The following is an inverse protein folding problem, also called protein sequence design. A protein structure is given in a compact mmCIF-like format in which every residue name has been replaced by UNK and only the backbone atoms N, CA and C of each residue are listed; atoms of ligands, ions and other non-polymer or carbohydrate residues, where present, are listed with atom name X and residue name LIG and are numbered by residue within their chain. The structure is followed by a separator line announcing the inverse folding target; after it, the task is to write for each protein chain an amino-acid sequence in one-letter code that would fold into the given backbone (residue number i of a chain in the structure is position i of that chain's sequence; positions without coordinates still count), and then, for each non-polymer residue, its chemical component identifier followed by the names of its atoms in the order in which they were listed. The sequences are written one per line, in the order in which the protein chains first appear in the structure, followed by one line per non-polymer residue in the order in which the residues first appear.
data_IF_819420670229
#
_entry.id   IF_819420670229
#
_cell.length_a   1.000
_cell.length_b   1.000
_cell.length_c   1.000
_cell.angle_alpha   90.00
_cell.angle_beta   90.00
_cell.angle_gamma   90.00
#
_symmetry.space_group_name_H-M   'P 1'
#
loop_
_entity.id
_entity.type
_entity.pdbx_description
1 polymer ?
#
# COMPACT_ATOMS: atom_id res chain seq x y z
N UNK A 1 46.92 49.28 6.60
CA UNK A 1 45.90 49.75 5.32
C UNK A 1 45.82 48.69 4.09
N UNK A 2 46.48 47.48 4.26
CA UNK A 2 46.72 46.43 3.13
C UNK A 2 45.29 45.71 3.35
N UNK A 3 44.88 45.68 4.27
CA UNK A 3 43.99 44.72 4.84
C UNK A 3 42.36 45.28 4.30
N UNK A 4 41.87 46.85 4.79
CA UNK A 4 40.88 47.18 3.91
C UNK A 4 41.36 47.06 2.46
N UNK A 5 41.42 46.92 1.58
CA UNK A 5 42.05 46.95 0.15
C UNK A 5 41.62 45.66 0.15
N UNK A 6 41.79 44.25 0.53
CA UNK A 6 41.70 42.72 0.43
C UNK A 6 39.92 42.56 0.74
N UNK A 7 39.65 43.16 1.33
CA UNK A 7 38.11 43.01 1.64
C UNK A 7 37.39 43.53 1.08
N UNK A 8 37.68 45.14 0.38
CA UNK A 8 37.10 45.16 -1.09
C UNK A 8 37.00 44.64 -1.90
N UNK A 9 37.64 44.10 -2.29
CA UNK A 9 38.45 42.90 -3.34
C UNK A 9 37.55 42.01 -3.62
N UNK A 10 37.60 41.24 -2.01
CA UNK A 10 36.67 40.00 -1.72
C UNK A 10 35.16 40.13 -2.19
N UNK A 11 34.48 41.51 -1.52
CA UNK A 11 33.91 41.66 -1.50
C UNK A 11 33.03 41.98 -3.12
N UNK A 12 34.08 42.76 -3.78
CA UNK A 12 33.63 43.25 -5.62
C UNK A 12 33.56 41.73 -5.79
N UNK A 13 34.76 40.64 -5.58
CA UNK A 13 34.32 39.67 -6.37
C UNK A 13 33.23 38.42 -6.07
N UNK A 14 32.66 38.45 -4.34
CA UNK A 14 31.40 37.95 -4.05
C UNK A 14 30.17 38.71 -5.34
N UNK A 15 30.41 40.02 -4.78
CA UNK A 15 28.84 41.01 -5.66
C UNK A 15 29.62 40.57 -7.77
N UNK A 16 30.23 40.32 -8.00
CA UNK A 16 30.29 39.50 -9.62
C UNK A 16 30.01 37.97 -9.60
N UNK A 17 30.35 37.04 -8.99
CA UNK A 17 29.73 35.51 -8.91
C UNK A 17 28.84 35.29 -8.51
N UNK A 18 28.06 36.67 -7.80
CA UNK A 18 26.67 36.33 -7.15
C UNK A 18 25.58 36.03 -8.90
N UNK A 19 25.44 35.01 -9.41
CA UNK A 19 24.30 34.89 -10.34
C UNK A 19 22.97 35.47 -9.81
N UNK A 20 22.65 36.46 -10.74
CA UNK A 20 21.02 36.97 -10.63
C UNK A 20 20.04 36.42 -9.83
N UNK A 21 19.70 36.05 -9.10
CA UNK A 21 18.55 35.51 -8.21
C UNK A 21 17.46 36.25 -9.32
N UNK A 22 17.78 34.99 -10.47
CA UNK A 22 16.06 35.50 -11.37
C UNK A 22 15.04 35.38 -10.30
N UNK A 23 14.36 36.60 -10.25
CA UNK A 23 13.20 37.13 -9.35
C UNK A 23 12.28 36.54 -9.68
N UNK A 24 11.25 35.77 -9.76
CA UNK A 24 10.23 35.11 -10.10
C UNK A 24 9.29 36.29 -10.71
N UNK A 25 8.73 35.61 -11.93
CA UNK A 25 7.97 37.07 -12.37
C UNK A 25 6.13 36.22 -12.03
N UNK A 26 5.94 37.59 -11.40
CA UNK A 26 4.39 37.07 -10.70
C UNK A 26 3.13 37.20 -11.50
N UNK A 27 2.45 36.40 -11.90
CA UNK A 27 1.50 36.44 -12.86
C UNK A 27 0.04 36.69 -11.90
N UNK A 28 -1.30 37.53 -12.51
CA UNK A 28 -2.68 36.86 -12.19
C UNK A 28 -3.62 35.90 -12.08
N UNK A 29 -4.31 35.23 -11.56
CA UNK A 29 -4.59 34.22 -12.15
C UNK A 29 -5.33 34.41 -13.51
N UNK A 30 -6.12 35.37 -13.90
CA UNK A 30 -6.42 35.62 -15.01
C UNK A 30 -5.17 35.34 -16.28
N UNK A 31 -4.37 36.01 -16.49
CA UNK A 31 -2.93 36.01 -16.99
C UNK A 31 -2.98 34.65 -16.84
N UNK A 32 -2.46 33.56 -16.21
CA UNK A 32 -2.90 31.79 -15.98
C UNK A 32 -3.57 30.99 -17.09
N UNK A 33 -5.18 31.72 -16.51
CA UNK A 33 -6.15 31.05 -17.63
C UNK A 33 -5.93 31.48 -18.68
N UNK A 34 -5.68 32.47 -19.29
CA UNK A 34 -5.61 32.85 -20.40
C UNK A 34 -4.59 32.14 -21.19
N UNK A 35 -3.55 31.94 -20.79
CA UNK A 35 -2.52 31.20 -21.08
C UNK A 35 -2.79 29.67 -21.66
N UNK A 36 -3.20 28.83 -20.21
CA UNK A 36 -3.75 27.79 -20.31
C UNK A 36 -5.00 27.62 -21.42
N UNK A 37 -5.64 29.01 -22.36
CA UNK A 37 -6.54 28.89 -23.37
C UNK A 37 -6.11 29.17 -24.31
N UNK A 38 -4.39 29.34 -24.36
CA UNK A 38 -3.99 30.18 -25.94
C UNK A 38 -3.68 29.26 -26.87
N UNK A 39 -4.86 29.40 -27.71
CA UNK A 39 -4.84 28.44 -29.08
C UNK A 39 -3.71 28.11 -29.24
N UNK A 40 -2.74 28.85 -29.81
CA UNK A 40 -1.33 28.85 -29.98
C UNK A 40 -0.03 27.94 -29.54
N UNK A 41 -0.52 27.86 -27.76
CA UNK A 41 -0.33 27.24 -27.05
C UNK A 41 -0.38 25.17 -27.44
N UNK A 42 -2.38 25.31 -27.37
CA UNK A 42 -2.46 24.51 -27.72
C UNK A 42 -2.57 23.37 -28.54
N UNK A 43 -2.33 24.32 -29.82
CA UNK A 43 -1.76 23.39 -30.96
C UNK A 43 -0.29 22.78 -30.77
N UNK A 44 0.55 23.74 -30.65
CA UNK A 44 1.83 22.67 -30.23
C UNK A 44 1.85 21.69 -28.99
N UNK A 45 1.33 21.97 -28.24
CA UNK A 45 1.08 20.60 -27.04
C UNK A 45 0.50 19.60 -28.33
N UNK A 46 0.00 19.79 -29.24
CA UNK A 46 -0.83 18.33 -30.04
C UNK A 46 0.38 18.25 -31.02
N UNK A 47 1.46 19.02 -31.44
CA UNK A 47 2.60 18.85 -32.30
C UNK A 47 3.46 17.63 -31.30
N UNK A 48 3.20 18.17 -30.07
CA UNK A 48 4.56 17.59 -28.79
C UNK A 48 3.74 16.28 -28.30
N UNK A 49 2.69 15.79 -28.50
CA UNK A 49 1.67 14.66 -28.13
C UNK A 49 2.36 13.88 -29.21
N UNK A 50 2.49 13.97 -30.91
CA UNK A 50 2.78 13.07 -31.60
C UNK A 50 4.29 12.75 -31.30
N UNK A 51 5.20 13.43 -31.09
CA UNK A 51 6.35 13.09 -30.56
C UNK A 51 6.26 12.48 -29.28
N UNK A 52 5.74 12.24 -28.57
CA UNK A 52 5.16 11.88 -27.35
C UNK A 52 4.72 10.25 -27.86
N UNK A 53 3.75 9.80 -28.47
CA UNK A 53 3.46 8.68 -29.22
C UNK A 53 4.61 8.08 -30.06
N UNK A 54 5.48 8.87 -30.90
CA UNK A 54 6.85 8.24 -31.11
C UNK A 54 8.25 7.99 -30.49
N UNK A 55 7.50 8.08 -29.43
CA UNK A 55 8.60 8.51 -28.26
C UNK A 55 10.33 8.61 -28.67
N UNK A 56 10.23 10.23 -29.02
CA UNK A 56 11.00 11.32 -29.95
C UNK A 56 11.19 12.40 -28.22
N UNK A 57 11.89 12.05 -27.96
CA UNK A 57 12.43 12.57 -26.42
C UNK A 57 13.48 14.09 -26.98
N UNK A 58 14.13 13.68 -28.16
CA UNK A 58 15.37 14.89 -28.41
C UNK A 58 14.40 15.46 -29.26
N UNK A 59 13.53 15.36 -30.11
CA UNK A 59 13.01 16.05 -30.81
C UNK A 59 11.88 16.77 -30.42
N UNK A 60 10.84 16.70 -29.33
CA UNK A 60 10.39 16.69 -27.83
C UNK A 60 11.20 18.12 -27.13
N UNK A 61 12.27 17.58 -26.44
CA UNK A 61 13.13 18.69 -25.81
C UNK A 61 13.44 19.92 -26.79
N UNK A 62 13.96 19.93 -28.06
CA UNK A 62 14.52 20.31 -29.32
C UNK A 62 12.64 21.71 -29.43
N UNK A 63 11.96 21.16 -29.44
CA UNK A 63 10.67 21.87 -29.90
C UNK A 63 10.07 22.55 -28.51
N UNK A 64 10.19 22.03 -27.82
CA UNK A 64 9.92 22.76 -26.49
C UNK A 64 10.72 23.88 -26.24
N UNK A 65 12.26 23.94 -26.08
CA UNK A 65 13.06 24.60 -25.87
C UNK A 65 12.99 25.86 -26.65
N UNK A 66 12.66 25.84 -28.08
CA UNK A 66 12.27 26.71 -29.01
C UNK A 66 11.82 27.57 -28.95
N UNK A 67 10.53 27.47 -27.95
CA UNK A 67 8.95 28.69 -27.66
C UNK A 67 9.94 29.76 -26.29
N UNK A 68 8.95 30.41 -26.57
CA UNK A 68 9.67 31.31 -25.86
C UNK A 68 8.85 31.47 -24.38
N UNK A 69 9.27 32.35 -23.30
CA UNK A 69 8.75 32.10 -22.08
C UNK A 69 7.34 33.42 -22.57
N UNK A 70 6.32 33.26 -21.73
CA UNK A 70 5.46 32.09 -21.12
C UNK A 70 5.33 30.95 -21.90
N UNK A 71 5.22 30.68 -23.00
CA UNK A 71 4.11 29.51 -23.98
C UNK A 71 5.32 28.24 -23.91
N UNK A 72 6.45 28.12 -23.70
CA UNK A 72 7.26 27.08 -23.02
C UNK A 72 7.08 26.88 -21.63
N UNK A 73 6.87 27.62 -20.09
CA UNK A 73 6.25 26.86 -18.91
C UNK A 73 4.72 26.48 -19.08
N UNK A 74 3.85 27.04 -20.10
CA UNK A 74 2.52 26.62 -20.28
C UNK A 74 2.73 25.22 -21.01
N UNK A 75 3.29 25.17 -21.96
CA UNK A 75 3.37 23.67 -22.97
C UNK A 75 3.88 22.90 -21.95
N UNK A 76 5.11 23.20 -21.17
CA UNK A 76 5.86 21.63 -20.33
C UNK A 76 4.60 21.44 -19.55
N UNK A 77 3.53 22.31 -18.94
CA UNK A 77 2.31 21.94 -17.71
C UNK A 77 1.43 21.10 -18.67
N UNK A 78 0.83 22.10 -19.81
CA UNK A 78 0.04 21.05 -20.01
C UNK A 78 0.12 20.01 -20.92
N UNK A 79 1.52 19.19 -21.51
CA UNK A 79 1.48 18.49 -22.35
C UNK A 79 1.97 17.44 -21.10
N UNK A 80 2.93 17.81 -19.81
CA UNK A 80 2.71 16.89 -18.72
C UNK A 80 1.35 16.30 -18.12
N UNK A 81 0.80 17.34 -18.11
CA UNK A 81 -1.14 17.08 -17.48
C UNK A 81 -1.72 16.21 -18.49
N UNK A 82 -1.39 16.19 -19.60
CA UNK A 82 -2.13 15.09 -20.98
C UNK A 82 -1.71 13.98 -20.64
N UNK A 83 -0.28 13.75 -20.34
CA UNK A 83 0.12 12.66 -19.82
C UNK A 83 -0.16 11.57 -18.67
N UNK A 84 -0.50 12.74 -17.39
CA UNK A 84 -0.87 12.57 -16.34
C UNK A 84 -2.26 12.30 -16.04
N UNK A 85 -3.41 12.62 -16.85
CA UNK A 85 -4.40 12.49 -17.00
C UNK A 85 -4.92 11.43 -18.22
N UNK A 86 -4.16 11.24 -18.68
CA UNK A 86 -4.45 9.69 -19.62
C UNK A 86 -3.71 8.58 -19.46
N UNK A 87 -3.18 8.50 -18.32
CA UNK A 87 -2.10 7.47 -17.65
C UNK A 87 -1.84 6.74 -18.02
N UNK A 88 -1.06 7.28 -19.26
CA UNK A 88 0.30 7.17 -20.12
C UNK A 88 1.42 6.43 -19.59
N UNK A 89 1.69 4.94 -19.63
CA UNK A 89 3.15 4.30 -19.07
C UNK A 89 4.28 5.03 -19.53
N UNK A 90 5.24 5.67 -19.01
CA UNK A 90 6.19 5.90 -19.57
C UNK A 90 7.64 5.03 -20.25
N UNK A 91 7.92 5.12 -21.39
CA UNK A 91 8.96 4.35 -21.51
C UNK A 91 10.46 4.76 -20.55
N UNK A 92 11.56 4.36 -20.80
CA UNK A 92 12.49 4.56 -20.49
C UNK A 92 13.18 6.18 -20.68
N UNK A 93 12.90 6.48 -22.21
CA UNK A 93 13.47 7.41 -22.77
C UNK A 93 12.76 8.67 -22.23
N UNK A 94 11.35 8.74 -22.28
CA UNK A 94 9.91 9.15 -21.81
C UNK A 94 10.28 9.83 -20.42
N UNK A 95 10.70 8.78 -19.42
CA UNK A 95 10.90 8.90 -17.91
C UNK A 95 12.25 10.23 -17.59
N UNK A 96 13.19 9.73 -18.59
CA UNK A 96 14.07 10.92 -18.44
C UNK A 96 13.65 12.06 -18.61
N UNK A 97 13.11 12.22 -19.87
CA UNK A 97 12.75 13.23 -20.59
C UNK A 97 11.87 14.06 -18.91
N UNK A 98 10.92 13.44 -18.52
CA UNK A 98 9.91 14.28 -17.67
C UNK A 98 10.91 14.21 -16.50
N UNK A 99 11.90 13.45 -15.81
CA UNK A 99 12.74 13.71 -14.77
C UNK A 99 13.54 15.20 -15.20
N UNK A 100 13.58 15.18 -16.26
CA UNK A 100 14.29 16.70 -16.57
C UNK A 100 13.60 18.12 -15.77
N UNK A 101 12.33 17.96 -16.44
CA UNK A 101 11.46 18.75 -16.46
C UNK A 101 11.21 19.18 -14.79
N UNK A 102 11.17 17.52 -13.97
CA UNK A 102 11.09 18.06 -12.40
C UNK A 102 12.35 19.24 -11.97
N UNK A 103 13.42 19.34 -12.47
CA UNK A 103 14.49 19.80 -12.13
C UNK A 103 14.58 21.04 -13.07
N UNK A 104 13.80 21.60 -13.36
CA UNK A 104 13.35 23.14 -14.15
C UNK A 104 12.96 23.96 -13.34
N UNK A 105 13.15 25.06 -13.04
CA UNK A 105 13.11 26.18 -11.78
C UNK A 105 12.02 26.97 -12.49
N UNK A 106 10.74 26.87 -12.23
CA UNK A 106 9.48 27.28 -12.56
C UNK A 106 9.95 29.53 -12.40
N UNK A 107 9.88 29.63 -13.61
CA UNK A 107 9.83 31.53 -14.27
C UNK A 107 9.34 32.04 -13.60
N UNK A 108 7.37 31.60 -13.82
CA UNK A 108 6.51 32.36 -13.29
C UNK A 108 5.77 31.90 -11.76
N UNK A 109 5.51 32.85 -11.21
CA UNK A 109 4.41 32.54 -9.93
C UNK A 109 3.14 32.80 -9.88
N UNK A 110 2.34 32.25 -9.00
CA UNK A 110 1.04 33.41 -8.57
C UNK A 110 0.56 33.18 -7.25
N UNK A 111 0.21 34.64 -7.00
CA UNK A 111 -0.27 34.38 -5.44
C UNK A 111 -1.05 33.86 -5.23
N UNK A 112 -1.47 32.66 -4.67
CA UNK A 112 -2.74 32.09 -3.62
C UNK A 112 -2.96 32.12 -2.43
N UNK A 113 -4.49 32.44 -1.82
CA UNK A 113 -4.76 33.01 -0.82
C UNK A 113 -5.53 31.91 -0.50
N UNK A 114 -5.05 31.64 0.87
CA UNK A 114 -6.05 30.28 1.75
C UNK A 114 -5.80 30.74 3.42
N UNK A 115 -6.58 30.51 4.04
CA UNK A 115 -6.64 30.58 5.39
C UNK A 115 -5.84 31.43 6.20
N UNK A 116 -6.23 32.93 5.79
CA UNK A 116 -5.48 34.04 6.14
C UNK A 116 -3.67 34.40 6.10
N UNK A 117 -3.49 33.31 5.16
CA UNK A 117 -2.26 33.61 4.64
C UNK A 117 -2.10 33.73 2.94
N UNK A 118 -1.08 34.49 2.51
CA UNK A 118 -0.50 34.74 1.36
C UNK A 118 0.65 34.09 0.92
N UNK A 119 0.59 33.10 -0.24
CA UNK A 119 1.67 32.35 -0.66
C UNK A 119 2.03 32.38 -2.45
N UNK A 120 3.42 32.31 -3.03
CA UNK A 120 3.62 32.67 -4.03
C UNK A 120 3.84 30.94 -4.63
N UNK A 121 2.89 30.39 -5.44
CA UNK A 121 3.16 28.63 -5.80
C UNK A 121 3.60 28.94 -7.93
N UNK A 122 4.12 28.14 -8.52
CA UNK A 122 4.64 28.38 -9.37
C UNK A 122 3.10 28.31 -10.49
N UNK A 123 3.19 29.21 -11.39
CA UNK A 123 1.96 29.72 -11.87
C UNK A 123 1.48 28.39 -12.83
N UNK A 124 2.50 27.78 -13.22
CA UNK A 124 2.14 26.44 -14.24
C UNK A 124 2.76 25.13 -13.62
N UNK A 125 2.54 24.76 -12.57
CA UNK A 125 3.65 23.70 -11.83
C UNK A 125 3.67 22.37 -12.57
N UNK A 126 4.43 22.41 -13.23
CA UNK A 126 4.86 21.12 -14.19
C UNK A 126 6.25 20.76 -13.50
N UNK A 127 6.81 21.00 -12.62
CA UNK A 127 7.63 20.34 -11.48
C UNK A 127 6.61 19.61 -10.60
N UNK A 128 5.49 19.61 -10.47
CA UNK A 128 4.87 18.83 -9.44
C UNK A 128 4.38 17.71 -10.02
N UNK A 129 3.59 17.87 -11.63
CA UNK A 129 3.10 16.91 -12.06
C UNK A 129 4.57 16.24 -12.62
N UNK A 130 5.54 16.06 -13.05
CA UNK A 130 6.75 15.52 -13.44
C UNK A 130 7.41 14.34 -12.19
N UNK A 131 7.29 15.06 -11.13
CA UNK A 131 7.43 14.16 -9.58
C UNK A 131 6.79 13.25 -9.46
N UNK A 132 5.05 13.60 -9.60
CA UNK A 132 4.28 12.20 -9.65
C UNK A 132 4.42 11.31 -10.82
N UNK A 133 4.45 11.85 -11.76
CA UNK A 133 4.54 11.07 -13.36
C UNK A 133 5.47 10.27 -12.84
N UNK A 134 6.80 10.37 -12.10
CA UNK A 134 8.46 9.46 -12.02
C UNK A 134 7.78 9.05 -10.80
N UNK A 135 6.96 9.39 -9.93
CA UNK A 135 6.94 8.26 -8.65
C UNK A 135 5.73 7.36 -9.35
N UNK A 136 5.07 7.46 -10.15
CA UNK A 136 4.34 6.26 -10.72
C UNK A 136 5.26 5.59 -11.82
N UNK A 137 5.90 5.62 -12.61
CA UNK A 137 7.09 4.98 -13.35
C UNK A 137 7.87 4.10 -12.67
N UNK A 138 8.19 4.80 -11.75
CA UNK A 138 9.24 3.92 -10.90
C UNK A 138 8.51 2.96 -10.33
N UNK A 139 7.17 3.05 -9.31
CA UNK A 139 5.97 1.94 -8.67
C UNK A 139 5.84 0.88 -10.01
N UNK A 140 5.63 1.40 -11.48
CA UNK A 140 4.99 0.37 -12.47
C UNK A 140 6.32 -0.65 -12.50
N UNK A 141 7.62 -0.18 -13.02
CA UNK A 141 8.87 -0.68 -12.87
C UNK A 141 9.08 -2.02 -11.40
N UNK A 142 8.90 -1.78 -10.80
CA UNK A 142 8.69 -2.46 -9.28
C UNK A 142 7.74 -3.34 -9.26
N UNK A 143 6.42 -3.15 -10.03
CA UNK A 143 5.35 -3.72 -9.94
C UNK A 143 5.48 -5.19 -11.42
N UNK A 144 6.20 -4.34 -12.33
CA UNK A 144 6.69 -5.23 -13.66
C UNK A 144 7.90 -6.40 -13.42
N UNK A 145 9.08 -5.31 -12.73
CA UNK A 145 10.03 -6.58 -11.77
C UNK A 145 9.32 -7.56 -10.82
N UNK A 146 8.30 -7.66 -10.06
CA UNK A 146 8.01 -8.18 -8.96
C UNK A 146 7.32 -9.52 -9.51
N UNK A 147 6.18 -9.07 -10.45
CA UNK A 147 5.46 -9.84 -11.68
C UNK A 147 6.66 -10.73 -12.12
N UNK A 148 7.28 -10.74 -12.61
CA UNK A 148 7.98 -11.42 -13.94
C UNK A 148 9.30 -12.07 -12.81
N UNK A 149 9.72 -11.51 -11.76
CA UNK A 149 10.36 -12.53 -11.08
C UNK A 149 9.66 -13.70 -10.39
N UNK A 150 8.06 -13.61 -9.79
CA UNK A 150 7.12 -14.22 -9.65
C UNK A 150 6.46 -15.34 -10.54
N UNK A 151 6.60 -15.07 -11.43
CA UNK A 151 5.86 -15.71 -13.01
C UNK A 151 7.11 -16.48 -13.40
N UNK A 152 8.42 -15.96 -13.19
CA UNK A 152 9.54 -16.94 -13.73
C UNK A 152 9.83 -17.60 -12.84
N UNK A 153 9.13 -18.01 -11.65
CA UNK A 153 9.76 -18.72 -10.42
C UNK A 153 10.94 -18.42 -9.98
N UNK A 154 11.50 -17.08 -9.99
CA UNK A 154 13.03 -16.46 -9.53
C UNK A 154 13.13 -15.70 -8.30
N UNK A 155 11.13 -15.16 -7.77
CA UNK A 155 11.16 -14.24 -6.59
C UNK A 155 11.92 -15.02 -5.11
N UNK A 156 12.87 -14.94 -4.71
CA UNK A 156 12.90 -15.01 -3.35
C UNK A 156 12.57 -14.68 -2.01
N UNK A 157 11.38 -15.05 -1.75
CA UNK A 157 10.49 -14.06 -0.87
C UNK A 157 11.03 -13.24 0.28
N UNK A 158 12.16 -14.07 0.90
CA UNK A 158 13.08 -13.68 2.25
C UNK A 158 13.64 -12.82 1.74
N UNK A 159 14.29 -12.40 0.85
CA UNK A 159 15.59 -11.73 -0.19
C UNK A 159 14.50 -10.51 -0.29
N UNK A 160 13.20 -10.90 -0.64
CA UNK A 160 12.67 -9.62 -1.19
C UNK A 160 12.50 -8.64 0.16
N UNK A 161 11.42 -9.19 0.86
CA UNK A 161 11.07 -8.57 2.24
C UNK A 161 12.27 -8.51 3.14
N UNK A 162 13.20 -8.84 3.02
CA UNK A 162 14.57 -8.51 3.76
C UNK A 162 15.28 -7.73 3.63
N UNK A 163 15.90 -7.69 2.69
CA UNK A 163 16.89 -7.12 2.01
C UNK A 163 17.00 -5.53 1.73
N UNK A 164 17.37 -4.47 1.98
CA UNK A 164 17.25 -2.87 1.95
C UNK A 164 17.27 -1.99 3.09
N UNK A 165 16.95 -1.15 3.18
CA UNK A 165 16.16 0.09 3.79
C UNK A 165 14.87 -0.55 4.33
N UNK A 166 14.29 -0.24 6.06
CA UNK A 166 13.07 -0.22 6.77
C UNK A 166 12.10 0.76 5.32
N UNK A 167 12.43 1.64 4.66
CA UNK A 167 11.28 1.51 3.85
C UNK A 167 11.08 1.04 2.35
N UNK A 168 12.45 0.66 2.24
CA UNK A 168 12.75 -0.14 0.52
C UNK A 168 11.29 -1.50 1.16
N UNK A 169 11.62 -1.95 2.55
CA UNK A 169 11.15 -3.63 2.61
C UNK A 169 9.55 -2.75 2.61
N UNK A 170 9.16 -1.98 3.17
CA UNK A 170 7.83 -1.81 3.58
C UNK A 170 7.05 -1.78 2.04
N UNK A 171 7.66 -0.65 0.94
CA UNK A 171 7.63 -0.75 -0.14
C UNK A 171 7.15 -2.38 -0.93
N UNK A 172 8.36 -3.34 -0.79
CA UNK A 172 8.28 -4.58 -1.76
C UNK A 172 7.03 -5.19 -0.67
N UNK A 173 6.93 -4.79 0.70
CA UNK A 173 5.64 -5.98 1.42
C UNK A 173 4.23 -5.24 0.71
N UNK A 174 4.23 -3.63 0.73
CA UNK A 174 2.59 -3.30 0.06
C UNK A 174 2.76 -3.99 -1.10
N UNK A 175 3.78 -3.81 -2.09
CA UNK A 175 3.44 -4.21 -3.22
C UNK A 175 3.02 -5.63 -3.34
N UNK A 176 4.09 -6.35 -2.96
CA UNK A 176 3.55 -8.26 -2.56
C UNK A 176 2.14 -8.07 -2.19
N UNK A 177 1.60 -7.94 -0.83
CA UNK A 177 0.02 -7.78 -0.41
C UNK A 177 -1.10 -7.20 -1.47
N UNK A 178 -0.52 -6.02 -2.43
CA UNK A 178 -1.42 -5.03 -3.49
C UNK A 178 -1.54 -6.12 -4.97
N UNK A 179 0.04 -6.98 -5.27
CA UNK A 179 -0.10 -7.58 -6.53
C UNK A 179 -0.31 -9.57 -6.36
N UNK A 180 -0.35 -9.84 -5.05
CA UNK A 180 -0.61 -11.82 -5.29
C UNK A 180 -1.49 -12.42 -5.69
N UNK A 181 -2.72 -11.30 -5.35
CA UNK A 181 -3.71 -11.56 -6.27
C UNK A 181 -3.82 -11.65 -7.86
N UNK A 182 -2.94 -10.94 -8.26
CA UNK A 182 -2.67 -10.80 -9.42
C UNK A 182 -2.13 -11.63 -10.87
N UNK A 183 -1.25 -12.85 -9.36
CA UNK A 183 -0.19 -13.50 -9.82
C UNK A 183 -1.03 -14.76 -10.52
N UNK A 184 -0.55 -15.46 -11.02
CA UNK A 184 -0.68 -16.91 -11.78
C UNK A 184 -0.89 -17.59 -10.42
N UNK A 185 -1.63 -18.98 -10.45
CA UNK A 185 -1.43 -19.93 -9.66
C UNK A 185 -0.49 -20.62 -8.99
N UNK A 186 0.33 -20.90 -10.17
CA UNK A 186 1.43 -21.62 -10.43
C UNK A 186 2.75 -20.44 -9.79
N UNK A 187 2.55 -19.47 -10.24
CA UNK A 187 3.38 -18.42 -9.03
C UNK A 187 3.05 -18.02 -7.57
N UNK A 188 1.75 -18.16 -7.41
CA UNK A 188 1.24 -18.25 -5.91
C UNK A 188 1.80 -19.57 -5.35
N UNK A 189 1.38 -20.90 -6.00
CA UNK A 189 1.90 -21.86 -5.43
C UNK A 189 3.84 -21.48 -5.15
N UNK A 190 4.54 -21.41 -5.67
CA UNK A 190 5.81 -21.28 -5.85
C UNK A 190 6.25 -20.33 -4.66
N UNK A 191 6.21 -19.06 -4.39
CA UNK A 191 5.97 -18.55 -3.26
C UNK A 191 5.28 -18.60 -1.76
N UNK A 192 4.00 -19.40 -1.89
CA UNK A 192 3.40 -19.99 -0.94
C UNK A 192 4.32 -21.40 -0.27
N UNK A 193 4.94 -22.11 -1.16
CA UNK A 193 5.85 -23.14 -0.90
C UNK A 193 7.44 -22.90 -0.34
N UNK A 194 7.94 -21.52 -0.53
CA UNK A 194 9.12 -21.06 0.38
C UNK A 194 8.71 -21.04 1.78
N UNK A 195 6.97 -20.58 2.15
CA UNK A 195 7.30 -20.62 3.73
C UNK A 195 6.57 -21.89 4.42
N UNK A 196 5.55 -23.05 3.27
CA UNK A 196 4.74 -24.01 4.11
C UNK A 196 6.25 -25.21 4.51
N UNK A 197 7.10 -25.41 2.81
CA UNK A 197 7.83 -26.63 2.53
C UNK A 197 9.25 -26.80 3.48
N UNK A 198 9.80 -25.38 4.18
CA UNK A 198 10.62 -25.13 4.76
C UNK A 198 10.07 -24.95 6.20
N UNK A 199 11.29 -25.53 6.77
CA UNK A 199 11.00 -25.35 8.75
C UNK A 199 11.50 -24.17 8.59
N UNK A 200 11.47 -23.30 8.80
CA UNK A 200 11.07 -22.00 9.20
C UNK A 200 11.74 -21.59 10.48
N UNK A 201 12.78 -21.53 10.83
CA UNK A 201 13.26 -21.01 12.52
C UNK A 201 13.83 -19.53 12.55
N UNK A 202 13.85 -19.18 10.95
CA UNK A 202 14.97 -17.96 11.40
C UNK A 202 14.45 -16.49 10.87
N UNK A 203 13.38 -16.39 10.22
CA UNK A 203 12.57 -15.61 9.42
C UNK A 203 11.36 -15.40 8.85
N UNK A 204 10.58 -14.95 9.72
CA UNK A 204 9.00 -14.72 9.10
C UNK A 204 8.79 -13.29 8.40
N UNK A 205 7.86 -13.66 7.53
CA UNK A 205 7.42 -11.99 6.56
C UNK A 205 6.13 -11.85 7.68
N UNK A 206 5.77 -10.33 7.47
CA UNK A 206 4.84 -9.49 8.97
C UNK A 206 3.41 -10.51 8.57
N UNK A 207 2.74 -10.44 9.56
CA UNK A 207 1.55 -11.15 9.65
C UNK A 207 0.29 -10.81 8.51
N UNK A 208 0.64 -9.26 7.54
CA UNK A 208 0.05 -8.46 6.69
C UNK A 208 0.31 -9.56 5.17
N UNK A 209 1.39 -9.88 5.46
CA UNK A 209 2.01 -10.54 4.09
C UNK A 209 1.43 -12.05 4.12
N UNK A 210 1.56 -12.28 5.44
CA UNK A 210 1.23 -14.47 5.62
C UNK A 210 -0.86 -14.17 5.49
N UNK A 211 -1.33 -13.19 5.95
CA UNK A 211 -2.90 -13.23 5.76
C UNK A 211 -3.41 -13.10 4.27
N UNK A 212 -2.55 -12.22 3.45
CA UNK A 212 -3.12 -11.92 2.20
C UNK A 212 -2.36 -13.29 1.63
N UNK A 213 -1.23 -13.53 1.76
CA UNK A 213 -1.10 -14.98 1.13
C UNK A 213 -1.97 -16.01 1.52
N UNK A 214 -2.26 -16.11 2.48
CA UNK A 214 -3.00 -17.07 2.93
C UNK A 214 -4.98 -16.97 2.21
N UNK A 215 -4.95 -15.93 2.14
CA UNK A 215 -6.56 -15.33 1.41
C UNK A 215 -6.64 -15.77 0.34
N UNK A 216 -5.61 -15.21 -0.34
CA UNK A 216 -5.67 -15.91 -1.83
C UNK A 216 -5.48 -17.55 -2.47
N UNK A 217 -4.74 -18.01 -1.66
CA UNK A 217 -4.42 -19.60 -1.49
C UNK A 217 -5.39 -20.43 -0.92
N UNK A 218 -6.38 -20.02 0.08
CA UNK A 218 -7.20 -20.60 0.65
C UNK A 218 -6.28 -22.14 1.27
N UNK A 219 -4.60 -21.33 2.03
CA UNK A 219 -3.84 -22.48 1.79
C UNK A 219 -4.02 -22.69 3.34
N UNK A 220 -4.43 -24.06 4.31
CA UNK A 220 -4.57 -24.34 5.66
C UNK A 220 -2.82 -24.26 6.05
N UNK A 221 -2.14 -24.26 5.41
CA UNK A 221 -0.44 -24.84 5.93
C UNK A 221 0.40 -22.46 5.99
N UNK A 222 -0.18 -22.05 5.31
CA UNK A 222 0.13 -20.63 5.51
C UNK A 222 -0.78 -20.32 6.91
N UNK A 223 -1.94 -20.80 7.17
CA UNK A 223 -3.18 -20.44 8.09
C UNK A 223 -2.52 -21.05 9.15
N UNK A 224 -2.30 -22.62 9.23
CA UNK A 224 -1.34 -23.06 10.68
C UNK A 224 -0.06 -21.93 11.10
N UNK A 225 0.75 -21.49 9.96
CA UNK A 225 1.49 -20.35 10.36
C UNK A 225 1.62 -19.07 10.95
N UNK A 226 0.42 -18.48 10.21
CA UNK A 226 -0.35 -17.53 10.66
C UNK A 226 -0.87 -17.39 12.25
N UNK A 227 -1.37 -18.32 12.62
CA UNK A 227 -1.84 -19.07 14.26
C UNK A 227 -0.88 -19.37 15.12
N UNK A 228 0.31 -19.45 14.72
CA UNK A 228 1.30 -19.16 15.46
C UNK A 228 2.51 -18.43 15.61
N UNK A 229 2.06 -17.45 14.99
CA UNK A 229 2.42 -16.16 15.35
C UNK A 229 1.99 -15.25 16.68
N UNK A 230 2.51 -14.59 16.85
CA UNK A 230 1.94 -13.16 18.05
C UNK A 230 1.18 -12.80 17.34
N UNK A 231 -0.15 -12.72 17.65
CA UNK A 231 -1.46 -11.71 17.68
C UNK A 231 -1.24 -10.31 17.74
N UNK A 232 -1.66 -9.60 16.24
CA UNK A 232 -1.66 -8.64 16.62
C UNK A 232 -3.25 -8.32 15.71
N UNK A 233 -3.31 -6.73 14.96
CA UNK A 233 -3.99 -5.95 14.19
C UNK A 233 -4.76 -6.66 13.11
N UNK A 234 -3.53 -7.55 12.34
CA UNK A 234 -3.97 -8.00 11.25
C UNK A 234 -4.49 -9.64 11.60
N UNK A 235 -3.98 -10.49 11.94
CA UNK A 235 -4.43 -11.54 12.86
C UNK A 235 -5.45 -11.64 13.45
N UNK A 236 -6.24 -10.67 13.93
CA UNK A 236 -7.74 -10.19 14.53
C UNK A 236 -8.48 -9.60 13.82
N UNK A 237 -8.19 -9.16 12.87
CA UNK A 237 -8.90 -8.41 11.39
C UNK A 237 -9.03 -9.43 10.18
N UNK A 238 -8.20 -10.66 10.36
CA UNK A 238 -8.77 -11.47 9.73
C UNK A 238 -9.13 -12.78 10.01
N UNK A 239 -9.48 -12.31 11.18
CA UNK A 239 -10.34 -13.27 12.24
C UNK A 239 -11.89 -13.26 12.13
N UNK A 240 -11.81 -12.38 12.01
CA UNK A 240 -13.62 -11.30 11.83
C UNK A 240 -13.95 -11.64 10.22
N UNK A 241 -12.77 -11.35 9.44
CA UNK A 241 -13.18 -11.60 8.10
C UNK A 241 -14.10 -13.28 7.87
N UNK A 242 -12.81 -14.48 8.81
CA UNK A 242 -13.06 -15.89 8.14
C UNK A 242 -14.68 -15.85 8.93
N UNK A 243 -15.01 -15.19 9.71
CA UNK A 243 -15.81 -15.37 11.01
C UNK A 243 -17.71 -14.87 10.12
N UNK A 244 -17.01 -13.90 8.89
CA UNK A 244 -18.07 -13.25 7.87
C UNK A 244 -18.29 -13.88 6.95
N UNK A 245 -17.39 -14.97 6.53
CA UNK A 245 -17.65 -15.88 5.29
C UNK A 245 -18.67 -17.30 5.52
N UNK A 246 -18.42 -17.70 6.67
CA UNK A 246 -19.04 -18.41 7.63
C UNK A 246 -18.76 -20.33 6.32
N UNK A 247 -17.88 -20.48 6.02
CA UNK A 247 -17.18 -21.36 5.32
C UNK A 247 -16.96 -22.39 5.54
N UNK A 248 -17.00 -23.71 5.09
CA UNK A 248 -16.43 -25.22 6.47
C UNK A 248 -15.10 -24.24 6.61
N UNK A 249 -14.52 -23.90 5.88
CA UNK A 249 -12.67 -23.76 5.31
C UNK A 249 -12.22 -22.66 6.39
N UNK A 250 -13.44 -21.45 6.36
CA UNK A 250 -13.51 -20.81 7.71
C UNK A 250 -13.62 -21.12 9.04
N UNK A 251 -14.74 -21.68 9.23
CA UNK A 251 -14.99 -22.03 10.39
C UNK A 251 -13.68 -23.42 10.80
N UNK A 252 -13.17 -24.41 10.21
CA UNK A 252 -11.77 -24.94 10.72
C UNK A 252 -10.66 -24.32 11.00
N UNK A 253 -10.42 -22.81 10.17
CA UNK A 253 -9.18 -21.79 10.40
C UNK A 253 -9.95 -20.69 11.37
N UNK A 254 -11.08 -20.72 11.60
CA UNK A 254 -11.37 -20.01 13.33
C UNK A 254 -11.02 -21.02 14.36
N UNK A 255 -11.52 -22.32 14.61
CA UNK A 255 -10.92 -23.06 14.88
C UNK A 255 -9.37 -23.43 15.75
N UNK A 256 -8.68 -23.18 14.62
CA UNK A 256 -7.06 -23.18 14.51
C UNK A 256 -7.04 -22.14 15.28
N UNK A 257 -7.61 -21.25 15.25
CA UNK A 257 -6.78 -19.80 15.52
C UNK A 257 -7.35 -19.87 17.43
N UNK A 258 -8.27 -20.46 17.32
CA UNK A 258 -8.11 -20.33 18.89
C UNK A 258 -7.51 -21.61 19.70
N UNK A 259 -6.40 -21.57 19.35
CA UNK A 259 -5.23 -22.73 20.00
C UNK A 259 -4.02 -21.58 20.31
N UNK A 260 -4.17 -20.54 19.87
CA UNK A 260 -3.04 -19.12 20.24
C UNK A 260 -4.06 -18.64 21.35
N UNK A 261 -3.53 -18.48 22.43
CA UNK A 261 -3.59 -18.00 23.08
C UNK A 261 -4.36 -16.08 23.61
N UNK A 262 -3.76 -15.84 22.60
CA UNK A 262 -4.17 -14.03 22.12
C UNK A 262 -5.17 -13.75 21.44
N UNK A 263 -5.30 -15.15 20.34
CA UNK A 263 -7.21 -14.97 19.56
C UNK A 263 -7.89 -16.12 20.24
N UNK A 264 -7.82 -16.77 21.13
CA UNK A 264 -8.35 -17.79 21.93
C UNK A 264 -10.06 -17.18 21.98
N UNK A 265 -9.91 -16.12 22.54
CA UNK A 265 -11.15 -15.34 23.02
C UNK A 265 -12.28 -15.00 22.01
N UNK A 266 -11.58 -14.59 21.09
CA UNK A 266 -12.36 -13.71 20.07
C UNK A 266 -12.47 -15.15 19.01
N UNK A 267 -11.63 -16.04 18.77
CA UNK A 267 -12.37 -17.26 17.74
C UNK A 267 -13.53 -18.32 18.73
N UNK A 268 -13.67 -18.02 19.66
CA UNK A 268 -14.53 -18.55 20.56
C UNK A 268 -15.76 -17.37 20.33
N UNK A 269 -16.03 -16.17 21.12
CA UNK A 269 -16.91 -15.32 20.56
C UNK A 269 -17.35 -15.76 18.79
N UNK A 270 -16.80 -15.66 17.69
CA UNK A 270 -17.40 -15.57 16.44
C UNK A 270 -17.71 -16.98 16.53
N UNK A 271 -17.25 -18.23 16.84
CA UNK A 271 -17.64 -19.56 16.52
C UNK A 271 -19.31 -19.80 17.27
N UNK A 272 -19.36 -19.30 18.55
CA UNK A 272 -20.54 -19.25 19.32
C UNK A 272 -21.75 -18.35 18.58
N UNK A 273 -21.41 -17.49 17.84
CA UNK A 273 -22.38 -16.75 17.09
C UNK A 273 -23.29 -17.24 15.76
N UNK A 274 -22.08 -18.70 15.22
CA UNK A 274 -22.86 -19.13 14.40
C UNK A 274 -24.38 -19.94 14.68
N UNK A 275 -25.11 -19.62 13.62
CA UNK A 275 -26.53 -19.61 13.41
C UNK A 275 -27.10 -20.37 12.06
N UNK A 276 -27.01 -22.23 12.23
CA UNK A 276 -27.19 -22.93 13.19
C UNK A 276 -25.85 -23.40 13.31
N UNK A 277 -25.25 -23.96 14.36
CA UNK A 277 -24.11 -24.79 14.78
C UNK A 277 -23.84 -25.63 14.04
N UNK A 278 -22.57 -25.64 13.11
CA UNK A 278 -22.56 -26.99 12.61
C UNK A 278 -21.71 -28.06 13.28
N UNK A 279 -22.28 -29.55 13.14
CA UNK A 279 -21.48 -30.39 13.65
C UNK A 279 -20.08 -29.90 14.37
N UNK A 280 -18.86 -29.61 13.44
CA UNK A 280 -17.45 -29.92 13.67
C UNK A 280 -17.59 -28.49 15.01
N UNK A 281 -18.29 -27.84 14.67
CA UNK A 281 -18.16 -26.50 15.78
C UNK A 281 -18.21 -26.92 17.24
N UNK A 282 -19.70 -27.43 16.59
CA UNK A 282 -20.00 -28.16 18.38
C UNK A 282 -19.10 -29.22 18.85
N UNK A 283 -18.70 -30.11 17.96
CA UNK A 283 -17.34 -31.24 18.75
C UNK A 283 -16.63 -30.19 19.21
N UNK A 284 -15.54 -29.37 18.73
CA UNK A 284 -14.90 -28.25 18.80
C UNK A 284 -15.22 -27.85 20.47
N UNK A 285 -16.53 -26.73 20.52
CA UNK A 285 -16.81 -26.24 21.58
C UNK A 285 -17.16 -27.22 22.57
N UNK A 286 -17.42 -28.20 22.63
CA UNK A 286 -17.54 -29.43 23.39
C UNK A 286 -16.05 -29.80 24.25
N UNK A 287 -15.23 -29.81 22.85
CA UNK A 287 -14.10 -30.15 23.84
C UNK A 287 -12.83 -28.82 24.71
N UNK A 288 -13.52 -27.57 23.99
CA UNK A 288 -13.29 -27.00 24.85
C UNK A 288 -13.67 -26.79 26.28
N UNK A 289 -15.28 -27.32 26.75
CA UNK A 289 -15.95 -26.98 28.02
C UNK A 289 -15.37 -28.35 28.54
N UNK A 290 -14.52 -29.32 28.14
CA UNK A 290 -13.65 -29.72 29.11
C UNK A 290 -12.51 -29.99 29.97
N UNK A 291 -12.41 -28.75 29.46
CA UNK A 291 -10.96 -27.54 29.82
C UNK A 291 -11.39 -26.83 31.06
N UNK A 292 -10.43 -26.59 31.70
CA UNK A 292 -11.38 -25.65 33.40
C UNK A 292 -11.11 -24.42 32.54
N UNK A 293 -9.89 -23.67 32.26
CA UNK A 293 -9.94 -22.85 32.08
C UNK A 293 -10.60 -21.71 30.46
N UNK A 294 -11.30 -22.55 29.88
CA UNK A 294 -12.29 -22.69 28.94
C UNK A 294 -13.94 -22.88 28.99
N UNK A 295 -14.24 -23.64 30.10
CA UNK A 295 -15.54 -23.99 29.97
C UNK A 295 -16.52 -23.03 30.75
N UNK A 296 -15.92 -22.26 31.50
CA UNK A 296 -17.24 -20.75 31.45
C UNK A 296 -16.99 -20.21 30.76
N UNK A 297 -16.21 -19.72 30.34
CA UNK A 297 -16.76 -18.51 28.81
C UNK A 297 -16.79 -19.33 27.90
N UNK A 298 -16.67 -20.78 27.38
CA UNK A 298 -17.50 -21.00 25.83
C UNK A 298 -19.43 -21.29 26.34
N UNK A 299 -19.24 -21.50 27.76
CA UNK A 299 -20.98 -21.53 28.22
C UNK A 299 -21.55 -20.19 28.24
N UNK A 300 -20.58 -19.36 28.37
CA UNK A 300 -21.39 -18.28 28.60
C UNK A 300 -21.57 -17.08 27.40
N UNK A 301 -20.52 -17.35 26.02
CA UNK A 301 -20.35 -16.95 24.96
C UNK A 301 -21.62 -18.22 24.21
N UNK A 302 -21.69 -19.07 24.57
CA UNK A 302 -22.81 -19.93 23.82
C UNK A 302 -24.42 -19.50 24.53
N UNK A 303 -24.53 -19.20 25.25
CA UNK A 303 -25.88 -18.33 26.14
C UNK A 303 -26.68 -17.25 25.74
N UNK A 304 -25.23 -16.40 25.43
CA UNK A 304 -25.81 -15.04 24.89
C UNK A 304 -26.09 -15.11 23.48
N UNK A 305 -25.60 -16.02 22.24
CA UNK A 305 -26.05 -16.29 21.10
C UNK A 305 -27.15 -17.02 21.32
N UNK A 306 -27.74 -17.32 22.24
CA UNK A 306 -29.45 -18.29 21.96
C UNK A 306 -28.98 -20.25 21.68
N UNK A 307 -27.73 -19.95 22.42
CA UNK A 307 -27.77 -21.84 22.07
C UNK A 307 -27.69 -22.36 23.50
N UNK A 308 -28.30 -21.35 24.84
CA UNK A 308 -28.21 -22.32 25.93
C UNK A 308 -28.84 -23.24 26.48
N UNK A 309 -29.95 -23.55 25.42
CA UNK A 309 -30.84 -25.11 25.34
C UNK A 309 -29.68 -26.11 24.94
N UNK A 310 -29.28 -26.29 23.75
CA UNK A 310 -28.43 -27.35 23.45
C UNK A 310 -27.11 -27.12 24.58
N UNK A 311 -26.92 -26.02 25.46
CA UNK A 311 -25.47 -26.49 25.92
C UNK A 311 -26.02 -26.77 27.61
N UNK A 312 -27.08 -26.74 28.06
CA UNK A 312 -27.85 -27.98 29.00
C UNK A 312 -27.90 -29.87 28.89
N UNK A 313 -28.23 -29.42 26.89
CA UNK A 313 -28.54 -30.90 26.76
C UNK A 313 -27.20 -31.56 26.18
N UNK A 314 -26.10 -31.19 25.89
CA UNK A 314 -24.23 -31.53 26.77
C UNK A 314 -24.07 -31.80 27.78
N UNK A 315 -24.38 -30.71 28.78
CA UNK A 315 -24.30 -31.25 30.16
C UNK A 315 -24.76 -32.83 30.39
N UNK A 316 -26.06 -32.60 29.99
CA UNK A 316 -27.17 -33.44 30.22
C UNK A 316 -26.59 -35.19 30.04
N UNK A 317 -25.56 -35.12 28.65
CA UNK A 317 -25.32 -35.93 27.53
C UNK A 317 -23.52 -36.43 27.92
N UNK A 318 -23.18 -35.72 28.79
CA UNK A 318 -21.12 -35.60 28.52
C UNK A 318 -20.90 -35.19 29.87
N UNK A 319 -20.79 -36.31 30.97
CA UNK A 319 -20.01 -36.43 32.19
C UNK A 319 -17.99 -35.69 32.04
N UNK A 320 -17.73 -35.27 30.80
CA UNK A 320 -16.87 -34.94 30.78
C UNK A 320 -16.48 -33.62 30.89
N UNK A 321 -17.61 -32.85 30.77
CA UNK A 321 -17.55 -31.34 30.64
C UNK A 321 -18.07 -30.86 32.30
N UNK A 322 -16.94 -29.65 32.91
CA UNK A 322 -17.28 -29.04 33.93
C UNK A 322 -18.64 -28.45 34.32
N UNK A 323 -19.60 -29.45 34.59
CA UNK A 323 -20.40 -29.42 34.81
C UNK A 323 -20.91 -27.93 35.81
N UNK A 324 -20.29 -28.29 36.91
CA UNK A 324 -20.33 -26.99 38.14
C UNK A 324 -19.98 -25.87 37.27
N UNK A 325 -19.14 -25.45 36.60
CA UNK A 325 -18.61 -23.95 35.70
C UNK A 325 -19.52 -23.77 34.94
N UNK A 326 -19.90 -24.83 34.09
CA UNK A 326 -21.04 -24.44 32.69
C UNK A 326 -22.35 -24.10 33.94
N UNK A 327 -23.26 -24.64 34.57
CA UNK A 327 -23.93 -24.07 35.30
C UNK A 327 -23.83 -22.64 35.93
N UNK A 328 -23.10 -22.26 36.50
CA UNK A 328 -22.31 -20.84 37.15
C UNK A 328 -22.77 -20.21 35.69
N UNK A 329 -21.79 -20.11 34.84
CA UNK A 329 -21.72 -19.47 34.05
C UNK A 329 -23.34 -19.35 33.26
N UNK A 330 -24.09 -20.55 33.05
CA UNK A 330 -25.53 -19.99 32.35
C UNK A 330 -26.95 -18.94 33.33
N UNK A 331 -26.32 -19.71 35.14
CA UNK A 331 -27.35 -18.08 35.79
C UNK A 331 -26.75 -17.01 36.33
N UNK A 332 -25.89 -16.59 35.18
CA UNK A 332 -25.33 -15.07 35.14
C UNK A 332 -25.81 -14.67 34.22
#
# INVERSE_FOLDING_TARGET
MLQGWLASLLLVLVVSFSQPVHASKEMTQQEVERWLQSQVVLQKVDDFLLLVEQDDTDGLKFALNRLALPQQEVARFLLLKHIEDNERILSPKMAIFVQGQKSLPPTYTMLERGDGYEFSIPAFNYPAISARLIKRWNSDQKTLEFILQAESEQLVLRDWLSEGSDYERKIREDLLVKEFDSLSPKANAFISQQLTDTNITEWLPSTRVLVRMAQVNEDAALYDLLWKMRADYHSQVELERLASLSSPFAQQQIMAAARNPSLKRQAITELAQITPLPNEVKTFLVTRMTKVEDASFVASQLAQNGHGGWVRDVLSTNSQVKASLVLQALSN
#
